data_IF_981303110777
#
_entry.id   IF_981303110777
#
_cell.length_a   1.000
_cell.length_b   1.000
_cell.length_c   1.000
_cell.angle_alpha   90.00
_cell.angle_beta   90.00
_cell.angle_gamma   90.00
#
_symmetry.space_group_name_H-M   'P 1'
#
loop_
_entity.id
_entity.type
_entity.pdbx_description
1 polymer ?
#
# COMPACT_ATOMS: atom_id res chain seq x y z
N UNK A 1 -5.69 -8.89 7.18
CA UNK A 1 -4.88 -9.49 6.82
C UNK A 1 -3.82 -9.56 8.07
N UNK A 2 -3.18 -10.84 8.00
CA UNK A 2 -1.82 -10.68 8.41
C UNK A 2 -0.44 -11.70 7.91
N UNK A 3 0.65 -11.22 8.19
CA UNK A 3 1.76 -12.21 7.49
C UNK A 3 3.07 -11.73 8.64
N UNK A 4 3.27 -13.23 9.24
CA UNK A 4 4.27 -12.90 10.53
C UNK A 4 3.83 -11.74 11.82
N UNK A 5 4.35 -10.89 12.01
CA UNK A 5 3.83 -9.84 13.60
C UNK A 5 2.77 -8.64 12.58
N UNK A 6 2.85 -8.82 11.28
CA UNK A 6 2.82 -7.10 11.05
C UNK A 6 1.36 -7.65 10.26
N UNK A 7 -0.19 -6.98 11.05
CA UNK A 7 -1.36 -6.82 11.35
C UNK A 7 -1.89 -5.75 10.78
N UNK A 8 -2.99 -5.89 9.75
CA UNK A 8 -3.34 -5.04 9.32
C UNK A 8 -5.15 -5.15 8.91
N UNK A 9 -5.69 -4.51 9.59
CA UNK A 9 -7.45 -4.52 9.30
C UNK A 9 -8.10 -3.50 8.34
N UNK A 10 -8.62 -3.65 6.94
CA UNK A 10 -9.19 -2.98 5.98
C UNK A 10 -10.29 -3.06 6.27
N UNK A 11 -11.18 -1.87 6.19
CA UNK A 11 -12.37 -1.85 6.43
C UNK A 11 -12.69 -1.01 5.19
N UNK A 12 -13.71 -1.85 4.15
CA UNK A 12 -14.85 -1.02 3.27
C UNK A 12 -16.04 -0.06 3.64
N UNK A 13 -16.18 0.75 3.07
CA UNK A 13 -17.21 1.30 3.33
C UNK A 13 -17.75 2.20 1.89
N UNK A 14 -18.88 1.79 1.30
CA UNK A 14 -19.83 2.23 0.04
C UNK A 14 -20.36 3.53 0.70
N UNK A 15 -20.31 4.59 0.01
CA UNK A 15 -21.23 5.81 -0.18
C UNK A 15 -21.66 6.14 -1.66
N UNK A 16 -22.63 6.99 -1.30
CA UNK A 16 -22.85 7.69 -2.71
C UNK A 16 -22.21 8.53 -3.73
N UNK A 17 -22.05 8.48 -4.89
CA UNK A 17 -21.03 9.20 -5.69
C UNK A 17 -20.96 10.86 -4.98
N UNK A 18 -21.50 11.42 -4.77
CA UNK A 18 -21.47 12.66 -4.21
C UNK A 18 -20.61 13.09 -2.90
N UNK A 19 -20.44 11.43 -2.33
CA UNK A 19 -19.60 11.17 -1.09
C UNK A 19 -18.25 11.21 -1.72
N UNK A 20 -17.82 10.98 -2.54
CA UNK A 20 -16.61 11.19 -3.06
C UNK A 20 -15.62 12.34 -2.52
N UNK A 21 -14.21 12.30 -2.74
CA UNK A 21 -13.82 13.63 -2.08
C UNK A 21 -13.50 14.58 -3.10
N UNK A 22 -14.10 15.50 -2.37
CA UNK A 22 -13.54 16.86 -3.27
C UNK A 22 -11.96 16.83 -3.63
N UNK A 23 -11.64 17.73 -4.88
CA UNK A 23 -10.28 17.54 -4.49
C UNK A 23 -9.98 19.26 -5.42
N UNK A 24 -8.98 19.92 -4.28
CA UNK A 24 -9.05 21.23 -4.84
C UNK A 24 -7.87 21.78 -5.48
N UNK A 25 -8.00 22.03 -6.63
CA UNK A 25 -7.26 22.27 -7.98
C UNK A 25 -7.19 23.29 -8.27
N UNK A 26 -6.48 23.85 -9.33
CA UNK A 26 -6.35 24.63 -9.98
C UNK A 26 -7.41 25.01 -11.08
N UNK A 27 -7.31 23.46 -11.57
CA UNK A 27 -8.70 23.22 -13.17
C UNK A 27 -9.50 22.42 -12.10
N UNK A 28 -10.96 22.65 -12.56
CA UNK A 28 -11.84 21.52 -11.99
C UNK A 28 -11.18 20.24 -12.38
N UNK A 29 -11.76 18.96 -11.56
CA UNK A 29 -11.25 17.98 -11.43
C UNK A 29 -12.61 17.39 -10.88
N UNK A 30 -13.29 16.33 -11.45
CA UNK A 30 -14.27 15.28 -10.32
C UNK A 30 -13.40 14.66 -9.32
N UNK A 31 -14.03 14.72 -8.35
CA UNK A 31 -13.24 14.22 -7.22
C UNK A 31 -13.37 13.05 -7.26
N UNK A 32 -12.67 12.22 -6.53
CA UNK A 32 -11.92 11.36 -5.96
C UNK A 32 -13.12 10.29 -5.39
N UNK A 33 -13.78 9.39 -6.40
CA UNK A 33 -14.27 8.11 -5.99
C UNK A 33 -14.13 6.74 -4.95
N UNK A 34 -13.12 6.83 -5.32
CA UNK A 34 -11.81 5.68 -4.90
C UNK A 34 -11.19 6.44 -3.74
N UNK A 35 -11.08 5.84 -2.40
CA UNK A 35 -10.16 6.96 -1.68
C UNK A 35 -9.91 5.81 -0.31
N UNK A 36 -8.36 5.75 0.02
CA UNK A 36 -7.32 4.80 0.59
C UNK A 36 -6.91 5.42 1.88
N UNK A 37 -7.68 5.43 3.03
CA UNK A 37 -6.58 6.21 4.20
C UNK A 37 -6.06 4.45 4.73
N UNK A 38 -4.62 5.38 5.39
CA UNK A 38 -3.90 4.13 5.97
C UNK A 38 -3.87 4.99 7.77
N UNK A 39 -3.96 4.41 8.64
CA UNK A 39 -3.63 5.00 9.66
C UNK A 39 -2.41 3.63 10.41
N UNK A 40 -1.39 4.90 11.27
CA UNK A 40 -0.44 3.67 11.37
C UNK A 40 0.09 4.73 13.53
N UNK A 41 -0.75 3.87 14.10
CA UNK A 41 -0.79 4.52 15.17
C UNK A 41 0.88 4.04 16.25
N UNK A 42 1.24 4.61 17.00
CA UNK A 42 2.10 4.71 17.86
C UNK A 42 2.32 2.96 18.28
N UNK A 43 1.23 2.56 18.85
CA UNK A 43 1.13 1.43 19.33
C UNK A 43 1.23 0.35 18.48
N UNK A 44 0.93 0.63 16.88
CA UNK A 44 1.81 -0.82 16.30
C UNK A 44 2.99 -1.03 16.38
N UNK A 45 3.74 -0.07 17.11
CA UNK A 45 5.01 -0.72 16.86
C UNK A 45 5.44 -1.24 18.27
N UNK A 46 4.95 -1.08 18.97
CA UNK A 46 4.93 -0.79 20.14
C UNK A 46 5.68 0.67 20.86
N UNK A 47 5.46 1.57 20.61
CA UNK A 47 5.50 2.89 21.05
C UNK A 47 4.66 3.68 21.65
N UNK A 48 4.87 4.92 22.54
CA UNK A 48 3.93 5.75 22.83
C UNK A 48 4.29 7.12 22.15
N UNK A 49 2.79 7.31 22.10
CA UNK A 49 3.00 8.81 21.40
C UNK A 49 1.41 9.67 21.55
N UNK A 50 1.52 10.72 20.88
CA UNK A 50 0.44 11.39 20.43
C UNK A 50 -0.46 11.09 19.17
N UNK A 51 -1.58 10.60 19.25
CA UNK A 51 -2.25 10.44 17.97
C UNK A 51 -2.78 11.97 17.27
N UNK A 52 -2.83 11.93 15.99
CA UNK A 52 -3.12 13.46 15.66
C UNK A 52 -3.38 13.32 14.13
N UNK A 53 -2.60 14.66 13.14
CA UNK A 53 -3.04 14.74 11.74
C UNK A 53 -2.08 13.12 11.26
N UNK A 54 -2.23 12.87 10.12
CA UNK A 54 -1.58 12.00 9.08
C UNK A 54 -0.06 12.38 9.01
N UNK A 55 0.73 11.66 9.29
CA UNK A 55 2.00 11.95 8.93
C UNK A 55 2.81 11.50 7.76
N UNK A 56 3.92 12.13 6.88
CA UNK A 56 4.12 11.59 5.56
C UNK A 56 4.05 10.16 5.60
N UNK A 57 4.26 9.44 6.76
CA UNK A 57 4.52 7.85 6.37
C UNK A 57 3.14 7.33 5.77
N UNK A 58 1.76 7.84 6.86
CA UNK A 58 0.60 7.67 6.36
C UNK A 58 0.13 8.40 5.18
N UNK A 59 0.45 8.84 4.39
CA UNK A 59 0.27 9.73 3.40
C UNK A 59 0.85 9.38 2.07
N UNK A 60 2.16 8.42 2.55
CA UNK A 60 3.16 8.30 2.04
C UNK A 60 2.13 6.51 1.00
N UNK A 61 2.08 5.88 2.51
CA UNK A 61 1.91 4.29 2.09
C UNK A 61 -0.11 4.25 1.69
N UNK A 62 -0.78 5.28 2.41
CA UNK A 62 -1.72 5.32 1.58
C UNK A 62 -1.81 5.78 0.38
N UNK A 63 -1.06 6.51 -0.38
CA UNK A 63 -1.52 6.75 -1.64
C UNK A 63 -0.94 5.86 -2.55
N UNK A 64 0.39 4.93 -2.05
CA UNK A 64 0.93 3.68 -3.17
C UNK A 64 -0.73 2.76 -3.02
N UNK A 65 -0.96 2.42 -1.54
CA UNK A 65 -1.82 1.28 -1.74
C UNK A 65 -3.44 1.94 -2.81
N UNK A 66 -3.94 3.18 -2.57
CA UNK A 66 -4.76 4.07 -3.50
C UNK A 66 -4.32 3.52 -4.93
N UNK A 67 -2.85 4.09 -4.85
CA UNK A 67 -2.64 3.68 -6.65
C UNK A 67 -2.22 1.99 -7.27
N UNK A 68 -2.24 1.39 -5.98
CA UNK A 68 -1.97 -0.11 -6.43
C UNK A 68 -3.61 -0.71 -6.75
N UNK A 69 -4.53 -0.43 -5.88
CA UNK A 69 -5.77 -0.80 -6.71
C UNK A 69 -6.38 -0.18 -7.53
N UNK A 70 -6.22 1.45 -7.65
CA UNK A 70 -7.09 2.42 -8.75
C UNK A 70 -7.27 1.48 -9.96
N UNK A 71 -6.62 0.75 -10.51
CA UNK A 71 -6.37 0.24 -12.10
C UNK A 71 -7.46 -0.90 -12.29
N UNK A 72 -7.34 -1.31 -10.88
CA UNK A 72 -8.66 -2.94 -10.66
C UNK A 72 -9.83 -2.62 -10.12
N UNK A 73 -10.24 -1.31 -10.38
CA UNK A 73 -11.76 -0.95 -9.91
C UNK A 73 -12.66 -1.23 -11.14
N UNK A 74 -13.76 -1.33 -10.67
CA UNK A 74 -14.95 -1.44 -11.66
C UNK A 74 -15.39 0.68 -12.03
N UNK A 75 -15.47 1.05 -13.29
CA UNK A 75 -16.26 1.57 -13.56
C UNK A 75 -17.49 2.82 -12.83
N UNK A 76 -17.73 3.63 -12.89
CA UNK A 76 -19.04 4.30 -11.98
C UNK A 76 -20.24 3.69 -13.20
N UNK A 77 -20.28 3.37 -14.04
CA UNK A 77 -21.37 2.78 -14.50
C UNK A 77 -21.44 1.30 -14.24
N UNK A 78 -20.61 0.50 -13.86
CA UNK A 78 -20.61 -0.96 -13.88
C UNK A 78 -20.77 -0.65 -12.12
N UNK A 79 -20.47 0.04 -11.24
CA UNK A 79 -20.59 0.65 -10.17
C UNK A 79 -20.65 1.45 -9.25
N UNK A 80 -21.79 1.96 -9.20
CA UNK A 80 -22.21 3.56 -8.93
C UNK A 80 -22.13 3.79 -7.28
N UNK A 81 -21.08 3.57 -7.09
CA UNK A 81 -20.87 3.89 -5.35
C UNK A 81 -19.22 4.34 -5.07
N UNK A 82 -19.28 5.54 -4.29
CA UNK A 82 -18.48 5.85 -3.63
C UNK A 82 -17.21 4.59 -3.05
N UNK A 83 -16.01 4.28 -2.91
CA UNK A 83 -15.76 3.71 -2.85
C UNK A 83 -14.28 4.19 -1.55
N UNK A 84 -14.51 3.48 -0.28
CA UNK A 84 -13.81 4.40 1.01
C UNK A 84 -12.80 2.96 1.94
N UNK A 85 -11.82 2.42 1.40
CA UNK A 85 -11.39 1.57 2.42
C UNK A 85 -10.36 2.06 3.29
N UNK A 86 -10.32 1.86 4.30
CA UNK A 86 -9.61 2.55 5.62
C UNK A 86 -8.39 1.16 6.34
N UNK A 87 -7.52 1.37 6.11
CA UNK A 87 -6.45 0.02 6.79
C UNK A 87 -5.65 0.80 8.06
N UNK A 88 -5.93 0.16 9.16
CA UNK A 88 -5.50 -0.08 10.61
C UNK A 88 -4.44 -0.70 10.44
N UNK A 89 -3.00 -0.16 10.66
CA UNK A 89 -2.52 -1.07 10.66
C UNK A 89 -2.43 -1.27 12.82
N UNK A 90 -2.67 -2.76 13.18
CA UNK A 90 -2.83 -3.10 14.43
C UNK A 90 -1.18 -3.52 14.83
N UNK A 91 -0.33 -4.24 14.24
CA UNK A 91 0.68 -4.36 14.53
C UNK A 91 1.64 -4.22 13.23
N UNK A 92 3.03 -3.89 13.64
CA UNK A 92 3.73 -3.70 12.28
C UNK A 92 5.41 -4.13 12.84
N UNK A 93 5.70 -5.12 11.85
CA UNK A 93 7.53 -5.46 11.46
C UNK A 93 7.81 -5.33 10.24
N UNK A 94 7.93 -4.15 9.77
CA UNK A 94 7.50 -4.16 8.28
C UNK A 94 6.82 -4.60 7.25
N UNK A 95 7.11 -3.76 6.08
CA UNK A 95 5.72 -4.31 5.13
C UNK A 95 4.25 -3.56 5.54
N UNK A 96 4.16 -2.90 6.03
CA UNK A 96 2.40 -2.31 6.56
C UNK A 96 2.22 -1.96 5.14
N UNK A 97 2.48 -1.48 4.69
CA UNK A 97 2.02 -1.03 2.77
C UNK A 97 1.47 -2.14 2.25
N UNK A 98 2.67 -2.97 1.92
CA UNK A 98 1.68 -4.16 1.17
C UNK A 98 0.56 -5.36 1.91
N UNK A 99 0.67 -5.10 3.23
CA UNK A 99 0.13 -5.80 3.88
C UNK A 99 -1.90 -5.13 3.41
N UNK A 100 -1.52 -3.84 4.17
CA UNK A 100 -2.61 -2.43 3.39
C UNK A 100 -3.11 -2.92 2.21
N UNK A 101 -2.57 -3.35 1.04
CA UNK A 101 -2.95 -3.48 -0.50
C UNK A 101 -3.97 -4.51 -0.40
N UNK A 102 -2.89 -6.02 0.08
CA UNK A 102 -3.60 -7.46 0.40
C UNK A 102 -4.67 -7.32 1.28
N UNK A 103 -4.54 -6.39 2.03
CA UNK A 103 -6.28 -6.53 2.88
C UNK A 103 -7.24 -5.90 2.56
N UNK A 104 -7.09 -4.37 1.58
CA UNK A 104 -7.61 -3.83 0.90
C UNK A 104 -8.39 -4.58 -0.14
N UNK A 105 -7.44 -5.56 -0.86
CA UNK A 105 -7.85 -6.33 -2.29
C UNK A 105 -8.97 -7.61 -1.26
N UNK A 106 -8.56 -7.85 -0.23
CA UNK A 106 -9.96 -8.55 0.53
C UNK A 106 -11.21 -7.99 0.84
N UNK A 107 -11.01 -6.76 1.48
CA UNK A 107 -11.94 -6.33 1.94
C UNK A 107 -12.56 -5.81 0.97
N UNK A 108 -12.39 -5.48 -0.62
CA UNK A 108 -12.73 -5.34 -1.64
C UNK A 108 -14.16 -6.41 -2.67
N UNK A 109 -13.16 -7.80 -2.16
CA UNK A 109 -14.05 -8.80 -2.63
C UNK A 109 -14.58 -9.45 -1.95
N UNK A 110 -14.71 -9.22 -0.40
CA UNK A 110 -15.64 -9.75 0.61
C UNK A 110 -17.05 -8.75 0.64
N UNK A 111 -16.80 -7.18 0.47
CA UNK A 111 -17.88 -6.45 -0.03
C UNK A 111 -18.21 -6.35 -1.24
N UNK A 112 -18.45 -7.18 -2.10
CA UNK A 112 -18.86 -7.25 -3.35
C UNK A 112 -18.27 -6.33 -4.34
N UNK A 113 -17.31 -5.53 -4.25
CA UNK A 113 -16.91 -4.80 -5.23
C UNK A 113 -16.33 -5.56 -6.37
N UNK A 114 -16.65 -5.44 -7.63
CA UNK A 114 -16.53 -6.52 -8.88
C UNK A 114 -15.20 -5.91 -9.56
N UNK A 115 -14.06 -6.10 -8.47
CA UNK A 115 -12.51 -5.50 -9.17
C UNK A 115 -11.95 -7.05 -10.36
N UNK A 116 -11.39 -5.86 -11.14
CA UNK A 116 -11.02 -6.65 -12.28
C UNK A 116 -9.91 -7.92 -12.39
N UNK A 117 -9.22 -7.99 -10.90
CA UNK A 117 -8.51 -8.64 -10.46
C UNK A 117 -7.76 -8.67 -9.27
N UNK A 118 -7.75 -9.58 -8.29
CA UNK A 118 -6.72 -9.84 -6.86
C UNK A 118 -5.36 -8.91 -7.38
N UNK A 119 -5.41 -8.08 -6.19
CA UNK A 119 -3.54 -6.95 -6.26
C UNK A 119 -3.48 -7.74 -4.88
N UNK A 120 -1.95 -7.94 -5.16
CA UNK A 120 -1.23 -8.42 -4.26
C UNK A 120 0.18 -7.75 -3.68
N UNK A 121 0.90 -7.45 -3.03
CA UNK A 121 2.40 -6.72 -3.14
C UNK A 121 3.02 -7.42 -1.95
N UNK A 122 4.59 -6.61 -2.19
CA UNK A 122 4.95 -7.52 -1.80
C UNK A 122 6.58 -6.48 -1.56
N UNK A 123 7.04 -6.53 -0.22
CA UNK A 123 8.31 -5.55 -0.19
C UNK A 123 9.60 -6.63 -0.47
N UNK A 124 10.65 -6.47 -1.26
CA UNK A 124 11.74 -6.82 -1.22
C UNK A 124 13.16 -5.93 -0.81
N UNK A 125 13.96 -6.42 -0.27
CA UNK A 125 15.00 -5.75 0.29
C UNK A 125 16.38 -6.37 -0.98
N UNK A 126 17.52 -5.65 -0.30
CA UNK A 126 18.50 -5.77 -1.09
C UNK A 126 19.94 -5.36 -0.15
N UNK A 127 20.48 -6.63 0.16
CA UNK A 127 22.51 -6.22 0.42
C UNK A 127 22.90 -6.29 0.10
N UNK A 128 24.29 -5.72 0.14
CA UNK A 128 25.47 -5.82 -0.88
C UNK A 128 26.35 -5.35 -0.10
N UNK A 129 27.14 -6.77 -0.24
CA UNK A 129 28.81 -7.01 1.00
C UNK A 129 29.57 -7.24 0.36
N UNK A 130 31.21 -6.95 -0.12
CA UNK A 130 32.23 -7.25 -0.34
C UNK A 130 32.23 -7.77 -1.82
N UNK A 131 31.24 -7.00 -2.39
CA UNK A 131 30.66 -7.90 -4.34
C UNK A 131 30.17 -8.88 -4.18
N UNK A 132 29.27 -9.18 -3.41
CA UNK A 132 28.05 -9.90 -3.41
C UNK A 132 27.03 -9.29 -2.59
N UNK A 133 25.92 -10.15 -3.69
CA UNK A 133 24.62 -9.14 -3.45
C UNK A 133 23.33 -10.44 -3.36
N UNK A 134 22.58 -10.17 -2.32
CA UNK A 134 21.54 -10.93 -1.56
C UNK A 134 20.27 -10.38 -2.01
N UNK A 135 19.37 -10.85 -2.79
CA UNK A 135 17.78 -10.44 -2.23
C UNK A 135 17.18 -10.71 -1.58
N UNK A 136 16.30 -10.44 -0.29
CA UNK A 136 15.65 -10.47 0.35
C UNK A 136 14.11 -10.05 0.29
N UNK A 137 13.11 -11.23 0.72
CA UNK A 137 11.73 -11.49 0.04
C UNK A 137 10.94 -11.24 1.56
N UNK A 138 9.69 -10.48 1.49
CA UNK A 138 8.67 -9.78 2.30
C UNK A 138 9.82 -9.85 3.73
N UNK A 139 10.80 -8.34 3.50
CA UNK A 139 11.53 -7.73 4.46
C UNK A 139 11.00 -6.88 5.68
N UNK A 140 11.68 -7.57 6.66
CA UNK A 140 10.94 -6.93 8.23
C UNK A 140 11.47 -5.35 8.27
N UNK A 141 10.64 -4.95 9.33
CA UNK A 141 11.53 -3.66 10.00
C UNK A 141 13.23 -3.52 9.88
N UNK A 142 14.03 -4.24 10.73
CA UNK A 142 15.39 -3.95 10.80
C UNK A 142 15.96 -4.25 9.22
N UNK A 143 15.78 -5.18 8.10
CA UNK A 143 16.09 -5.47 7.05
C UNK A 143 16.00 -4.19 6.23
N UNK A 144 14.69 -3.53 6.30
CA UNK A 144 14.44 -2.36 5.33
C UNK A 144 15.23 -1.21 6.08
N UNK A 145 15.65 -1.04 7.60
CA UNK A 145 16.71 -0.21 8.16
C UNK A 145 17.79 -0.33 7.57
N UNK A 146 18.63 -1.52 7.72
CA UNK A 146 19.99 -1.78 7.20
C UNK A 146 19.98 -2.40 5.66
N UNK A 147 19.25 -2.17 5.01
CA UNK A 147 19.13 -2.82 3.77
C UNK A 147 19.49 -1.50 3.01
N UNK A 148 20.24 -1.41 1.55
CA UNK A 148 20.79 -0.76 0.87
C UNK A 148 19.94 -0.11 -0.20
N UNK A 149 18.86 -1.12 -0.42
CA UNK A 149 17.85 -1.38 -0.90
C UNK A 149 16.22 -1.43 -0.59
N UNK A 150 14.89 -0.65 -0.32
CA UNK A 150 13.80 -1.10 -0.28
C UNK A 150 13.02 -1.28 -1.31
N UNK A 151 12.19 -2.21 -2.31
CA UNK A 151 11.55 -1.93 -3.34
C UNK A 151 9.95 -3.00 -2.92
N UNK A 152 9.06 -1.81 -3.50
CA UNK A 152 8.08 -2.63 -3.19
C UNK A 152 7.24 -2.79 -4.05
N UNK A 153 6.70 -3.60 -4.75
CA UNK A 153 6.03 -3.86 -5.55
C UNK A 153 4.52 -4.16 -5.26
N UNK A 154 3.79 -3.85 -6.17
CA UNK A 154 1.98 -4.55 -6.13
C UNK A 154 1.07 -5.05 -7.80
N UNK A 155 1.04 -5.80 -7.55
CA UNK A 155 0.55 -6.14 -9.14
C UNK A 155 -0.67 -7.17 -8.59
N UNK A 156 -0.89 -7.60 -10.35
CA UNK A 156 -2.43 -8.65 -10.66
C UNK A 156 -1.09 -9.67 -11.03
N UNK A 157 -2.19 -10.92 -11.65
CA UNK A 157 -1.61 -11.76 -12.21
C UNK A 157 -1.08 -11.68 -14.48
N UNK A 158 -1.10 -10.06 -14.35
CA UNK A 158 -1.23 -9.44 -15.25
C UNK A 158 -0.52 -8.86 -15.64
N UNK A 159 0.37 -7.67 -14.73
CA UNK A 159 0.96 -6.69 -14.77
C UNK A 159 0.73 -5.82 -13.19
N UNK A 160 2.07 -5.09 -12.93
CA UNK A 160 2.30 -4.05 -11.99
C UNK A 160 1.09 -3.05 -12.20
N UNK A 161 0.83 -3.02 -11.21
CA UNK A 161 -0.05 -2.06 -10.84
C UNK A 161 0.47 -0.86 -10.22
N UNK A 162 1.26 -0.73 -9.38
CA UNK A 162 2.53 0.55 -8.46
C UNK A 162 3.46 -0.22 -7.72
N UNK A 163 4.68 0.45 -8.07
CA UNK A 163 6.01 0.46 -7.16
C UNK A 163 6.27 1.48 -6.37
N UNK A 164 7.21 1.16 -5.63
CA UNK A 164 8.50 2.23 -4.61
C UNK A 164 9.32 1.58 -4.55
N UNK A 165 10.28 2.45 -4.74
CA UNK A 165 11.71 2.01 -4.76
C UNK A 165 13.06 2.93 -3.60
N UNK A 166 13.42 2.37 -3.03
CA UNK A 166 14.11 3.71 -1.92
C UNK A 166 15.53 2.81 -2.19
N UNK A 167 16.67 3.11 -2.61
CA UNK A 167 17.81 2.69 -2.82
C UNK A 167 18.77 3.56 -2.73
N UNK A 168 20.05 2.99 -1.63
CA UNK A 168 21.20 3.80 -1.19
C UNK A 168 22.42 3.04 -1.62
N UNK A 169 21.90 2.66 -2.35
CA UNK A 169 23.31 1.54 -2.67
C UNK A 169 23.88 2.50 -4.44
N UNK A 170 25.11 2.24 -4.63
CA UNK A 170 25.34 2.87 -5.93
C UNK A 170 25.24 2.02 -7.28
N UNK A 171 24.32 2.39 -7.60
CA UNK A 171 24.08 1.06 -9.67
C UNK A 171 23.01 0.04 -8.67
N UNK A 172 22.44 -0.23 -9.88
CA UNK A 172 21.40 -1.44 -9.89
C UNK A 172 22.20 -2.19 -11.05
N UNK A 173 21.77 -3.15 -11.54
CA UNK A 173 21.78 -4.15 -12.63
C UNK A 173 20.38 -4.66 -13.09
N UNK A 174 20.18 -4.80 -14.34
CA UNK A 174 18.89 -5.27 -14.46
C UNK A 174 18.70 -6.93 -13.80
N UNK A 175 20.09 -7.37 -14.13
CA UNK A 175 19.99 -9.16 -13.05
C UNK A 175 19.89 -8.87 -11.63
N UNK A 176 19.76 -7.24 -11.26
CA UNK A 176 19.02 -7.30 -9.87
C UNK A 176 17.94 -7.12 -9.67
N UNK A 177 17.00 -6.58 -10.93
CA UNK A 177 15.98 -6.32 -10.50
C UNK A 177 15.04 -7.10 -11.46
N UNK A 178 15.60 -8.26 -12.12
CA UNK A 178 14.47 -9.25 -12.45
C UNK A 178 14.48 -10.76 -11.64
#
# INVERSE_FOLDING_TARGET
FQRGQTQVLSVLSLGMLNEGQRLDTIEPTEGKRYMHHYNFPPFCTGETGRMGSPKRREIGHGNLAERALLPVLPDENEFPYAIRVVSEVMESNGSSSMASTCGSTLALMDGGVPIKRPVSGIAMGLIQEEGKTVVLSDIQGLEDFLGDMDFKVTGTTEGITALQMDNKATGLTFDILA
#
